data_IF_757381291029
#
_entry.id   IF_757381291029
#
_cell.length_a   1.000
_cell.length_b   1.000
_cell.length_c   1.000
_cell.angle_alpha   90.00
_cell.angle_beta   90.00
_cell.angle_gamma   90.00
#
_symmetry.space_group_name_H-M   'P 1'
#
loop_
_entity.id
_entity.type
_entity.pdbx_description
1 polymer ?
#
# COMPACT_ATOMS: atom_id res chain seq x y z
N UNK A 1 21.72 71.55 14.69
CA UNK A 1 20.49 72.06 14.30
C UNK A 1 20.78 70.94 12.78
N UNK A 2 20.33 69.93 12.72
CA UNK A 2 19.34 69.51 11.73
C UNK A 2 20.65 68.61 10.39
N UNK A 3 20.49 67.10 10.57
CA UNK A 3 20.15 65.71 9.55
C UNK A 3 19.84 66.78 7.97
N UNK A 4 20.90 65.23 7.35
CA UNK A 4 20.41 64.57 6.70
C UNK A 4 21.54 63.50 5.87
N UNK A 5 21.83 62.45 5.52
CA UNK A 5 21.08 61.53 5.25
C UNK A 5 22.11 61.40 3.95
N UNK A 6 22.23 59.84 3.96
CA UNK A 6 22.88 58.48 2.66
C UNK A 6 23.89 57.87 3.10
N UNK A 7 23.44 56.54 3.24
CA UNK A 7 23.91 55.03 2.55
C UNK A 7 25.17 54.64 2.96
N UNK A 8 25.31 53.83 3.31
CA UNK A 8 26.64 52.56 3.00
C UNK A 8 26.71 50.83 4.07
N UNK A 9 26.28 50.42 3.86
CA UNK A 9 26.35 49.22 4.14
C UNK A 9 27.21 48.56 5.49
N UNK A 10 27.18 47.68 6.44
CA UNK A 10 26.99 46.87 7.44
C UNK A 10 26.95 45.52 7.07
N UNK A 11 27.90 45.24 6.78
CA UNK A 11 28.23 43.41 6.52
C UNK A 11 27.63 42.85 7.97
N UNK A 12 27.22 41.75 8.06
CA UNK A 12 27.20 40.89 9.36
C UNK A 12 27.50 39.61 9.34
N UNK A 13 28.45 38.78 9.34
CA UNK A 13 28.42 37.36 9.39
C UNK A 13 27.40 37.06 10.39
N UNK A 14 26.46 35.95 9.58
CA UNK A 14 25.66 34.82 10.71
C UNK A 14 26.19 33.58 10.34
N UNK A 15 26.74 32.67 10.82
CA UNK A 15 26.75 31.13 10.44
C UNK A 15 25.33 30.19 10.28
N UNK A 16 25.17 29.74 9.72
CA UNK A 16 23.88 28.90 9.32
C UNK A 16 24.39 27.23 9.70
N UNK A 17 24.75 27.06 10.70
CA UNK A 17 24.84 25.22 11.18
C UNK A 17 23.84 24.64 10.31
N UNK A 18 23.25 23.85 9.40
CA UNK A 18 22.64 23.11 8.51
C UNK A 18 22.93 21.17 8.55
N UNK A 19 23.12 21.13 9.75
CA UNK A 19 23.87 19.96 9.85
C UNK A 19 22.39 19.03 9.77
N UNK A 20 21.96 18.53 8.76
CA UNK A 20 20.72 17.66 8.55
C UNK A 20 21.69 15.98 8.51
N UNK A 21 21.67 15.73 9.68
CA UNK A 21 21.94 14.10 9.92
C UNK A 21 20.70 13.56 10.06
N UNK A 22 20.47 12.82 9.00
CA UNK A 22 19.48 11.56 8.65
C UNK A 22 20.21 10.53 9.60
N UNK A 23 19.41 9.95 10.24
CA UNK A 23 19.78 8.71 10.76
C UNK A 23 19.83 7.37 10.03
N UNK A 24 20.83 7.00 9.66
CA UNK A 24 21.24 5.56 9.01
C UNK A 24 19.80 4.56 9.56
N UNK A 25 18.74 4.11 9.02
CA UNK A 25 18.14 3.31 9.13
C UNK A 25 18.74 1.79 9.16
N UNK A 26 18.82 1.15 10.23
CA UNK A 26 19.56 0.04 10.53
C UNK A 26 18.68 -1.24 9.33
N UNK A 27 19.30 -2.27 8.83
CA UNK A 27 18.55 -2.63 7.95
C UNK A 27 17.25 -4.01 8.90
N UNK A 28 16.46 -3.87 8.42
CA UNK A 28 15.31 -4.87 8.95
C UNK A 28 15.35 -5.90 7.81
N UNK A 29 15.32 -6.46 8.61
CA UNK A 29 14.93 -8.40 8.31
C UNK A 29 13.37 -8.53 7.49
N UNK A 30 13.65 -9.06 6.59
CA UNK A 30 12.16 -9.72 6.37
C UNK A 30 11.30 -9.86 7.55
N UNK A 31 9.89 -9.54 7.96
CA UNK A 31 9.24 -10.40 8.63
C UNK A 31 8.40 -9.64 8.83
N UNK A 32 7.19 -9.30 7.64
CA UNK A 32 6.17 -8.54 7.65
C UNK A 32 5.16 -9.76 8.17
N UNK A 33 5.03 -9.77 10.27
CA UNK A 33 3.78 -9.51 10.64
C UNK A 33 3.70 -8.41 11.14
N UNK A 34 2.49 -7.55 10.94
CA UNK A 34 2.12 -6.58 11.42
C UNK A 34 1.26 -6.61 12.13
N UNK A 35 1.31 -7.25 13.61
CA UNK A 35 0.91 -7.67 14.53
C UNK A 35 0.57 -6.31 14.89
N UNK A 36 -0.47 -5.21 15.11
CA UNK A 36 -0.83 -4.07 15.83
C UNK A 36 -0.75 -4.86 17.72
N UNK A 37 0.22 -4.08 18.10
CA UNK A 37 0.28 -4.57 19.85
C UNK A 37 -1.06 -4.00 20.38
N UNK A 38 -1.95 -3.79 20.22
CA UNK A 38 -3.26 -3.29 20.28
C UNK A 38 -4.33 -4.30 20.73
N UNK A 39 -4.40 -5.87 19.93
CA UNK A 39 -4.95 -6.88 19.84
C UNK A 39 -5.00 -7.79 21.01
N UNK A 40 -5.98 -7.22 21.81
CA UNK A 40 -6.55 -8.25 22.88
C UNK A 40 -6.99 -9.35 22.12
N UNK A 41 -6.96 -10.43 22.55
CA UNK A 41 -6.84 -11.79 22.36
C UNK A 41 -8.19 -12.42 22.68
N UNK A 42 -9.49 -11.85 21.86
CA UNK A 42 -10.66 -12.01 22.57
C UNK A 42 -11.57 -12.41 21.06
N UNK A 43 -12.35 -13.22 21.44
CA UNK A 43 -13.80 -14.26 20.30
C UNK A 43 -14.79 -13.35 20.74
N UNK A 44 -15.47 -13.42 19.75
CA UNK A 44 -17.06 -12.72 19.65
C UNK A 44 -17.53 -14.01 19.56
N UNK A 45 -18.77 -14.18 20.09
CA UNK A 45 -19.90 -15.19 20.44
C UNK A 45 -20.98 -14.00 19.75
N UNK A 46 -21.28 -14.90 18.30
CA UNK A 46 -22.07 -13.97 17.80
C UNK A 46 -23.41 -14.90 17.27
N UNK A 47 -23.55 -15.67 18.30
CA UNK A 47 -24.52 -17.08 18.69
C UNK A 47 -26.41 -15.66 18.88
N UNK A 48 -26.03 -14.39 19.20
CA UNK A 48 -27.47 -13.35 19.94
C UNK A 48 -27.12 -12.34 18.77
N UNK A 49 -26.52 -12.53 17.35
CA UNK A 49 -26.87 -11.54 16.77
C UNK A 49 -26.88 -11.77 15.26
N UNK A 50 -27.64 -11.42 14.10
CA UNK A 50 -28.01 -11.41 12.90
C UNK A 50 -26.68 -10.76 12.10
N UNK A 51 -25.38 -11.50 12.06
CA UNK A 51 -24.40 -11.08 11.80
C UNK A 51 -23.97 -11.25 10.38
N UNK A 52 -24.62 -11.31 9.26
CA UNK A 52 -24.24 -11.37 7.92
C UNK A 52 -22.98 -11.58 7.59
N UNK A 53 -22.14 -12.13 7.16
CA UNK A 53 -21.31 -11.75 6.13
C UNK A 53 -20.56 -11.86 5.22
N UNK A 54 -21.62 -11.32 4.42
CA UNK A 54 -22.14 -11.10 3.29
C UNK A 54 -22.20 -9.22 3.25
N UNK A 55 -22.97 -8.88 4.35
CA UNK A 55 -23.00 -7.59 4.44
C UNK A 55 -22.00 -6.65 4.80
N UNK A 56 -20.90 -7.54 5.26
CA UNK A 56 -19.38 -6.94 5.73
C UNK A 56 -18.80 -6.74 4.27
N UNK A 57 -19.05 -8.47 3.46
CA UNK A 57 -18.39 -8.54 1.93
C UNK A 57 -18.77 -7.66 1.08
N UNK A 58 -20.43 -7.23 1.23
CA UNK A 58 -20.16 -6.19 0.01
C UNK A 58 -19.90 -4.70 0.13
N UNK A 59 -19.85 -4.29 1.41
CA UNK A 59 -19.81 -2.92 2.25
C UNK A 59 -18.30 -2.37 1.58
N UNK A 60 -17.91 -3.33 1.87
CA UNK A 60 -16.03 -2.92 1.38
C UNK A 60 -15.75 -3.41 0.14
N UNK A 61 -14.23 -2.61 -0.46
CA UNK A 61 -14.12 -2.89 -1.81
C UNK A 61 -12.28 -2.67 -1.56
N UNK A 62 -12.02 -3.79 -2.65
CA UNK A 62 -9.98 -3.87 -2.59
C UNK A 62 -9.92 -4.43 -1.02
N UNK A 63 -8.41 -4.02 -1.02
CA UNK A 63 -7.84 -4.41 0.30
C UNK A 63 -8.31 -5.31 1.39
N UNK A 64 -9.27 -3.36 1.86
CA UNK A 64 -9.62 -3.33 3.14
C UNK A 64 -11.21 -4.63 3.39
N UNK A 65 -11.84 -5.14 2.13
CA UNK A 65 -12.64 -6.44 2.19
C UNK A 65 -11.56 -7.72 2.86
N UNK A 66 -10.34 -7.58 2.16
CA UNK A 66 -9.91 -8.93 2.99
C UNK A 66 -9.08 -8.83 4.38
N UNK A 67 -9.02 -7.93 4.93
CA UNK A 67 -8.66 -7.28 5.94
C UNK A 67 -9.66 -7.05 7.14
N UNK A 68 -10.91 -6.95 6.51
CA UNK A 68 -12.33 -7.22 7.10
C UNK A 68 -12.56 -8.52 7.45
N UNK A 69 -12.26 -9.54 6.50
CA UNK A 69 -12.75 -11.03 6.41
C UNK A 69 -11.38 -11.99 7.38
N UNK A 70 -10.06 -11.00 7.01
CA UNK A 70 -9.02 -11.81 7.86
C UNK A 70 -9.07 -11.69 9.44
N UNK A 71 -9.73 -10.64 9.94
CA UNK A 71 -10.37 -10.09 11.37
C UNK A 71 -11.56 -10.17 11.65
N UNK A 72 -12.40 -10.76 10.40
CA UNK A 72 -13.40 -11.91 11.57
C UNK A 72 -13.36 -13.19 11.78
N UNK A 73 -12.04 -13.79 10.65
CA UNK A 73 -11.78 -14.83 10.77
C UNK A 73 -11.09 -15.05 12.58
N UNK A 74 -10.18 -14.37 12.79
CA UNK A 74 -9.74 -14.37 13.61
C UNK A 74 -10.75 -14.47 15.11
N UNK A 75 -11.29 -12.94 15.14
CA UNK A 75 -12.28 -12.73 16.28
C UNK A 75 -14.00 -14.06 16.24
N UNK A 76 -13.83 -14.50 15.36
CA UNK A 76 -15.14 -15.06 14.99
C UNK A 76 -14.90 -16.38 14.78
N UNK A 77 -14.82 -17.59 15.90
CA UNK A 77 -14.52 -18.85 15.40
C UNK A 77 -15.92 -19.75 14.62
N UNK A 78 -16.72 -19.34 15.05
CA UNK A 78 -17.91 -19.84 13.90
C UNK A 78 -17.85 -19.86 12.29
N UNK A 79 -17.28 -18.14 12.09
CA UNK A 79 -17.64 -17.70 10.33
C UNK A 79 -16.33 -18.04 10.13
N UNK A 80 -15.29 -18.40 10.79
CA UNK A 80 -13.49 -18.38 10.26
C UNK A 80 -13.36 -19.58 9.09
N UNK A 81 -14.22 -20.43 8.66
CA UNK A 81 -14.22 -21.35 7.68
C UNK A 81 -14.76 -20.29 6.29
N UNK A 82 -15.80 -19.88 6.60
CA UNK A 82 -16.52 -18.89 5.66
C UNK A 82 -15.83 -17.85 5.25
N UNK A 83 -15.15 -17.04 6.23
CA UNK A 83 -14.38 -16.13 6.23
C UNK A 83 -13.39 -15.85 5.29
N UNK A 84 -12.21 -17.02 5.63
CA UNK A 84 -11.51 -17.13 5.14
C UNK A 84 -11.56 -18.31 3.64
N UNK A 85 -12.41 -18.79 3.05
CA UNK A 85 -12.77 -19.34 1.83
C UNK A 85 -13.38 -17.96 0.80
N UNK A 86 -14.11 -17.17 1.41
CA UNK A 86 -14.81 -15.68 0.95
C UNK A 86 -13.37 -15.27 0.41
N UNK A 87 -12.48 -15.17 1.57
CA UNK A 87 -11.35 -13.91 1.45
C UNK A 87 -10.52 -14.23 0.37
N UNK A 88 -10.49 -16.21 0.25
CA UNK A 88 -9.37 -16.66 -0.82
C UNK A 88 -9.73 -16.42 -2.40
N UNK A 89 -11.43 -16.66 -2.34
CA UNK A 89 -12.02 -16.74 -3.45
C UNK A 89 -11.73 -14.98 -4.13
N UNK A 90 -12.00 -14.10 -3.22
CA UNK A 90 -11.76 -12.35 -3.85
C UNK A 90 -10.45 -12.28 -3.87
N UNK A 91 -9.49 -12.76 -3.13
CA UNK A 91 -7.83 -12.62 -3.78
C UNK A 91 -7.89 -13.24 -5.37
N UNK A 92 -8.34 -14.16 -5.53
CA UNK A 92 -8.44 -14.95 -6.65
C UNK A 92 -8.89 -13.91 -8.26
N UNK A 93 -10.17 -13.42 -7.49
CA UNK A 93 -10.20 -11.88 -8.93
C UNK A 93 -9.60 -11.03 -8.60
N UNK A 94 -9.04 -10.41 -7.40
CA UNK A 94 -8.31 -9.38 -7.57
C UNK A 94 -6.73 -9.35 -7.59
N UNK A 95 -6.20 -10.61 -7.75
CA UNK A 95 -4.92 -10.39 -8.06
C UNK A 95 -3.68 -10.20 -6.82
N UNK A 96 -4.26 -9.99 -5.22
CA UNK A 96 -3.38 -9.45 -4.24
C UNK A 96 -2.62 -10.35 -4.16
N UNK A 97 -1.06 -11.06 -4.72
CA UNK A 97 -0.74 -11.94 -4.65
C UNK A 97 0.24 -11.99 -3.29
N UNK A 98 0.45 -10.86 -2.57
CA UNK A 98 1.22 -10.51 -1.36
C UNK A 98 0.65 -11.38 -0.08
N UNK A 99 -0.97 -11.39 0.20
CA UNK A 99 -1.79 -12.05 0.90
C UNK A 99 -2.36 -13.07 0.62
N UNK A 100 -2.13 -14.08 -0.65
CA UNK A 100 -2.27 -15.12 -1.27
C UNK A 100 -1.48 -16.33 -0.11
N UNK A 101 -0.68 -16.17 -0.12
CA UNK A 101 0.07 -16.87 0.32
C UNK A 101 0.06 -17.16 2.07
N UNK A 102 -0.30 -15.76 2.46
CA UNK A 102 -0.45 -15.90 4.36
C UNK A 102 -1.91 -16.83 4.23
N UNK A 103 -2.67 -16.35 3.58
CA UNK A 103 -4.49 -17.00 3.73
C UNK A 103 -4.13 -18.75 3.72
N UNK A 104 -3.65 -18.76 2.83
CA UNK A 104 -3.61 -20.35 1.79
C UNK A 104 -2.78 -21.12 3.26
N UNK A 105 -1.78 -20.58 4.14
CA UNK A 105 -1.30 -21.17 4.87
C UNK A 105 -1.89 -20.99 6.54
N UNK A 106 -2.82 -20.33 6.08
CA UNK A 106 -3.71 -20.16 7.63
C UNK A 106 -5.05 -21.04 7.01
N UNK A 107 -5.40 -21.54 6.36
CA UNK A 107 -6.31 -22.56 5.73
C UNK A 107 -5.69 -23.82 5.73
N UNK A 108 -4.77 -23.91 5.20
CA UNK A 108 -3.85 -25.53 5.95
C UNK A 108 -3.46 -25.76 7.09
N UNK A 109 -3.16 -24.68 8.08
CA UNK A 109 -3.40 -24.91 9.76
C UNK A 109 -4.30 -25.23 10.23
N UNK A 110 -5.86 -24.73 9.72
CA UNK A 110 -6.81 -24.90 10.41
C UNK A 110 -7.70 -25.80 9.52
N UNK A 111 -7.06 -26.70 8.92
CA UNK A 111 -7.02 -27.93 8.33
C UNK A 111 -8.27 -28.09 7.42
N UNK A 112 -8.80 -26.86 6.71
CA UNK A 112 -9.69 -26.35 6.39
C UNK A 112 -9.96 -27.46 4.70
N UNK A 113 -10.96 -28.12 3.65
CA UNK A 113 -10.97 -28.36 2.58
C UNK A 113 -10.66 -27.61 1.85
N UNK A 114 -9.99 -26.90 1.27
CA UNK A 114 -10.28 -26.38 -0.24
C UNK A 114 -11.33 -26.73 -1.14
N UNK A 115 -11.53 -25.35 -1.93
CA UNK A 115 -12.44 -25.42 -2.93
C UNK A 115 -11.78 -26.40 -3.98
N UNK A 116 -12.41 -26.99 -4.54
CA UNK A 116 -12.06 -27.70 -5.94
C UNK A 116 -11.65 -27.69 -7.20
N UNK A 117 -11.90 -26.09 -7.01
CA UNK A 117 -11.53 -25.77 -8.14
C UNK A 117 -10.40 -24.55 -7.84
N UNK A 118 -9.63 -24.99 -7.22
CA UNK A 118 -8.37 -24.49 -6.55
C UNK A 118 -7.01 -24.49 -7.98
N UNK A 119 -6.78 -23.71 -8.77
CA UNK A 119 -5.76 -23.56 -9.23
C UNK A 119 -4.49 -23.20 -8.89
N UNK A 120 -3.37 -23.94 -8.55
CA UNK A 120 -2.34 -24.03 -7.99
C UNK A 120 -1.43 -23.25 -8.97
N UNK A 121 -1.89 -23.50 -10.33
CA UNK A 121 -1.09 -22.88 -11.54
C UNK A 121 -1.00 -21.28 -11.33
N UNK A 122 -2.36 -20.83 -10.64
CA UNK A 122 -3.02 -19.43 -10.71
C UNK A 122 -1.77 -18.72 -10.06
N UNK A 123 -1.47 -18.90 -8.87
CA UNK A 123 -0.62 -17.60 -8.24
C UNK A 123 0.74 -17.72 -9.23
N UNK A 124 1.47 -18.49 -9.80
CA UNK A 124 2.48 -18.68 -10.34
C UNK A 124 2.50 -17.49 -11.83
N UNK A 125 1.02 -18.16 -12.48
CA UNK A 125 0.71 -17.25 -13.80
C UNK A 125 0.67 -15.85 -13.78
N UNK A 126 0.04 -15.18 -12.26
CA UNK A 126 -0.26 -13.86 -11.92
C UNK A 126 0.78 -13.43 -11.54
N UNK A 127 2.02 -13.66 -10.60
CA UNK A 127 3.36 -13.49 -10.40
C UNK A 127 4.17 -13.34 -11.65
N UNK A 128 4.23 -14.02 -12.66
CA UNK A 128 4.51 -14.15 -13.71
C UNK A 128 4.08 -12.17 -14.49
N UNK A 129 3.09 -12.70 -14.72
CA UNK A 129 2.09 -11.38 -14.96
C UNK A 129 2.62 -10.34 -14.36
N UNK A 130 2.35 -10.01 -13.19
CA UNK A 130 3.09 -8.77 -12.11
C UNK A 130 4.15 -8.39 -12.47
N UNK A 131 5.18 -9.50 -12.08
CA UNK A 131 6.53 -9.27 -12.60
C UNK A 131 6.79 -8.61 -14.22
N UNK A 132 6.16 -9.19 -14.87
CA UNK A 132 6.25 -8.40 -16.24
C UNK A 132 5.81 -6.88 -16.84
N UNK A 133 4.55 -6.92 -16.19
CA UNK A 133 3.80 -5.48 -15.62
C UNK A 133 4.97 -4.64 -15.27
N UNK A 134 5.58 -5.14 -14.17
CA UNK A 134 6.43 -3.75 -13.46
C UNK A 134 8.13 -3.99 -14.26
N UNK A 135 8.45 -4.53 -15.13
CA UNK A 135 9.49 -4.45 -15.73
C UNK A 135 9.38 -3.55 -16.85
N UNK A 136 7.73 -3.89 -17.78
CA UNK A 136 7.47 -2.69 -18.81
C UNK A 136 7.20 -1.31 -18.32
N UNK A 137 6.34 -1.05 -17.15
CA UNK A 137 6.08 0.07 -16.21
C UNK A 137 7.39 0.88 -16.13
N UNK A 138 8.46 0.30 -15.97
CA UNK A 138 9.77 0.83 -15.09
C UNK A 138 10.57 1.34 -15.76
N UNK A 139 10.62 0.57 -17.46
CA UNK A 139 11.09 0.59 -18.83
C UNK A 139 10.28 2.06 -19.45
N UNK A 140 9.21 1.98 -19.38
CA UNK A 140 8.40 3.33 -19.76
C UNK A 140 8.48 4.25 -18.81
N UNK A 141 8.89 4.56 -17.67
CA UNK A 141 9.32 5.61 -16.48
C UNK A 141 10.81 6.35 -16.88
N UNK A 142 11.55 5.03 -17.08
CA UNK A 142 12.84 5.51 -17.81
C UNK A 142 13.00 6.18 -19.07
N UNK A 143 12.46 5.60 -19.60
CA UNK A 143 12.38 6.61 -21.43
C UNK A 143 11.37 7.86 -20.78
N UNK A 144 10.41 7.90 -20.25
CA UNK A 144 9.91 9.43 -19.67
C UNK A 144 11.06 10.38 -19.53
N UNK A 145 11.81 9.93 -18.58
CA UNK A 145 13.24 10.67 -17.92
C UNK A 145 14.18 11.09 -18.37
N UNK A 146 14.38 9.68 -19.80
CA UNK A 146 15.16 10.28 -20.73
C UNK A 146 14.71 11.57 -21.93
N UNK A 147 13.32 11.49 -21.98
CA UNK A 147 12.42 12.55 -23.13
C UNK A 147 12.42 13.49 -21.66
N UNK A 148 12.64 13.76 -20.14
CA UNK A 148 12.16 14.74 -19.77
C UNK A 148 10.81 15.57 -20.43
N UNK A 149 9.99 15.00 -19.99
CA UNK A 149 8.45 15.13 -20.13
C UNK A 149 7.60 15.11 -18.52
N UNK A 150 8.06 16.11 -17.70
CA UNK A 150 7.14 16.44 -16.46
C UNK A 150 6.38 15.43 -16.38
N UNK A 151 4.89 15.26 -16.76
CA UNK A 151 3.24 14.75 -16.54
C UNK A 151 3.24 13.72 -17.08
N UNK A 152 4.21 13.00 -17.95
CA UNK A 152 4.48 11.43 -18.13
C UNK A 152 5.36 10.93 -17.18
N UNK A 153 6.11 11.45 -16.96
CA UNK A 153 6.96 10.77 -15.30
C UNK A 153 6.27 10.97 -13.76
N UNK A 154 5.25 12.15 -13.91
CA UNK A 154 4.03 12.09 -12.80
C UNK A 154 3.04 10.93 -12.62
N UNK A 155 2.63 10.58 -14.08
CA UNK A 155 2.07 9.50 -14.14
C UNK A 155 2.46 8.20 -14.53
N UNK A 156 3.94 8.09 -14.31
CA UNK A 156 4.00 6.97 -14.65
C UNK A 156 4.66 6.23 -12.72
N UNK A 157 4.92 7.49 -12.20
CA UNK A 157 4.76 7.07 -11.19
C UNK A 157 3.44 7.07 -9.90
N UNK A 158 2.37 7.54 -10.84
CA UNK A 158 0.95 7.22 -10.18
C UNK A 158 0.85 5.68 -10.81
N UNK A 159 1.42 5.42 -11.75
CA UNK A 159 1.04 3.90 -12.62
C UNK A 159 2.10 2.88 -11.84
N UNK A 160 2.83 3.59 -11.54
CA UNK A 160 3.70 2.23 -10.72
C UNK A 160 3.11 2.41 -9.04
N UNK A 161 2.84 3.02 -8.65
CA UNK A 161 2.05 3.03 -7.21
C UNK A 161 0.91 2.16 -7.38
N UNK A 162 -0.12 2.18 -8.67
CA UNK A 162 -1.21 1.61 -8.53
C UNK A 162 -0.68 -0.23 -8.25
N UNK A 163 0.23 0.03 -9.22
CA UNK A 163 0.67 -1.81 -9.74
C UNK A 163 1.03 -2.03 -7.96
N UNK A 164 1.89 -1.05 -7.40
CA UNK A 164 2.13 -1.61 -6.12
C UNK A 164 0.92 -2.04 -5.34
N UNK A 165 0.40 -1.04 -5.51
CA UNK A 165 -1.35 -1.01 -4.34
C UNK A 165 -2.30 -2.46 -4.71
N UNK A 166 -2.24 -3.55 -5.98
CA UNK A 166 -2.69 -4.12 -6.45
C UNK A 166 -1.93 -5.52 -6.23
N UNK A 167 -0.40 -5.14 -5.98
CA UNK A 167 0.10 -6.13 -5.27
C UNK A 167 0.16 -6.39 -3.37
N UNK A 168 -0.42 -5.48 -3.02
CA UNK A 168 -0.23 -4.99 -1.63
C UNK A 168 0.63 -4.60 -1.12
N UNK A 169 1.40 -3.91 -1.86
CA UNK A 169 2.73 -3.13 -0.70
C UNK A 169 2.64 -2.04 -1.26
N UNK A 170 1.79 -1.62 0.02
CA UNK A 170 1.77 0.25 0.77
C UNK A 170 3.12 0.56 0.87
N UNK A 171 4.11 0.35 1.62
CA UNK A 171 5.17 0.85 1.64
C UNK A 171 6.22 1.13 -0.13
N UNK A 172 6.14 0.57 -0.90
CA UNK A 172 6.70 1.12 -1.81
C UNK A 172 5.16 1.57 -2.39
N UNK A 173 4.53 1.28 -2.60
CA UNK A 173 3.76 2.20 -2.90
C UNK A 173 3.62 3.67 -3.07
N UNK A 174 3.20 4.08 -1.56
CA UNK A 174 3.71 5.47 -0.93
C UNK A 174 4.80 6.20 -1.99
N UNK A 175 5.97 5.48 -1.39
CA UNK A 175 7.20 5.89 -1.93
C UNK A 175 7.07 6.20 -3.36
N UNK A 176 5.86 6.01 -4.11
CA UNK A 176 5.98 6.10 -5.42
C UNK A 176 5.14 7.61 -5.87
N UNK A 177 4.15 7.38 -5.12
CA UNK A 177 3.25 8.56 -4.78
C UNK A 177 4.24 10.28 -4.19
N UNK A 178 4.81 9.65 -3.77
CA UNK A 178 5.72 10.91 -2.96
C UNK A 178 6.95 11.45 -3.97
N UNK A 179 7.28 10.43 -4.95
CA UNK A 179 8.28 10.93 -5.78
C UNK A 179 7.85 11.74 -6.57
N UNK A 180 5.83 11.29 -7.14
CA UNK A 180 5.87 11.85 -8.01
C UNK A 180 5.48 13.80 -7.93
N UNK A 181 5.38 13.98 -6.66
CA UNK A 181 5.49 15.30 -6.12
C UNK A 181 6.64 16.45 -6.58
N UNK A 182 7.35 15.78 -6.97
CA UNK A 182 8.60 17.26 -7.65
C UNK A 182 7.88 17.78 -8.86
N UNK A 183 6.84 16.51 -9.64
CA UNK A 183 6.88 16.64 -11.02
C UNK A 183 5.17 17.03 -10.99
N UNK A 184 4.87 17.50 -10.30
CA UNK A 184 2.98 18.68 -10.26
C UNK A 184 3.59 19.95 -10.30
N UNK A 185 3.02 20.15 -11.40
CA UNK A 185 2.69 21.51 -11.95
C UNK A 185 1.68 22.04 -11.42
N UNK A 186 0.47 21.75 -11.53
CA UNK A 186 -0.98 22.02 -11.06
C UNK A 186 -1.20 21.98 -9.52
N UNK A 187 -1.98 22.68 -9.01
CA UNK A 187 -2.72 22.42 -7.48
C UNK A 187 -3.63 21.19 -7.62
N UNK A 188 -4.33 20.83 -8.32
CA UNK A 188 -5.01 19.50 -8.89
C UNK A 188 -4.21 18.15 -9.03
N UNK A 189 -2.94 18.35 -9.78
CA UNK A 189 -1.87 17.20 -9.31
C UNK A 189 -1.28 17.10 -7.80
N UNK A 190 -0.83 18.01 -7.38
CA UNK A 190 -0.53 17.68 -5.69
C UNK A 190 -1.65 17.06 -4.86
N UNK A 191 -3.14 17.64 -4.99
CA UNK A 191 -4.31 16.98 -4.66
C UNK A 191 -4.54 15.72 -4.60
N UNK A 192 -4.49 15.22 -5.80
CA UNK A 192 -4.49 13.74 -6.43
C UNK A 192 -3.50 12.75 -6.00
N UNK A 193 -2.07 13.71 -6.08
CA UNK A 193 -0.95 13.14 -4.83
C UNK A 193 -1.42 12.43 -3.46
N UNK A 194 -1.56 13.73 -2.97
CA UNK A 194 -1.94 13.90 -1.95
C UNK A 194 -3.24 12.29 -1.32
N UNK A 195 -4.22 12.35 -2.17
CA UNK A 195 -5.31 11.71 -2.18
C UNK A 195 -4.61 9.99 -2.15
N UNK A 196 -3.89 9.79 -3.44
CA UNK A 196 -3.45 8.92 -3.93
C UNK A 196 -2.69 7.79 -2.11
N UNK A 197 -1.58 8.79 -1.89
CA UNK A 197 -0.93 8.75 -0.63
C UNK A 197 -1.97 8.26 0.44
N UNK A 198 -3.14 8.61 0.70
CA UNK A 198 -4.19 8.80 1.80
C UNK A 198 -4.82 7.27 1.74
N UNK A 199 -4.56 6.98 0.49
CA UNK A 199 -5.55 5.73 -0.21
C UNK A 199 -4.62 4.83 0.17
N UNK A 200 -3.34 4.69 0.23
CA UNK A 200 -2.61 3.49 0.30
C UNK A 200 -2.32 3.53 1.57
#
# INVERSE_FOLDING_TARGET
MDTQNIVGSTSAASGDNNNNNFPQQHQRSNGNTITSSYEGNYQVDISSTNFELETITSSYTGLMRIYRLLYVADHCPMLRNDALLTSFKYIQETHFISLYKQILDEIKKQNIPLPNDFDAAWYERTQRNYVHKLEKLDTDLRNFRTNSIKDSIRRGHDDLGDHYLDAGDFFNAVRCYVRSRDYCVTPRHTMTMCMNVLKA
#
